data_IF_219281194698
#
_entry.id   IF_219281194698
#
_cell.length_a   1.000
_cell.length_b   1.000
_cell.length_c   1.000
_cell.angle_alpha   90.00
_cell.angle_beta   90.00
_cell.angle_gamma   90.00
#
_symmetry.space_group_name_H-M   'P 1'
#
loop_
_entity.id
_entity.type
_entity.pdbx_description
1 polymer ?
#
# COMPACT_ATOMS: atom_id res chain seq x y z
N UNK A 1 -1.09 16.19 -19.32
CA UNK A 1 -2.13 14.86 -18.61
C UNK A 1 -2.13 15.46 -16.89
N UNK A 2 -3.37 16.32 -16.55
CA UNK A 2 -3.42 16.62 -15.50
C UNK A 2 -4.08 15.72 -14.29
N UNK A 3 -3.41 14.57 -14.00
CA UNK A 3 -3.44 13.29 -12.98
C UNK A 3 -4.09 14.08 -11.96
N UNK A 4 -5.07 14.57 -11.31
CA UNK A 4 -5.69 14.79 -9.98
C UNK A 4 -6.58 13.50 -9.84
N UNK A 5 -5.79 12.99 -8.75
CA UNK A 5 -6.29 12.01 -7.83
C UNK A 5 -7.77 12.53 -7.59
N UNK A 6 -8.76 11.15 -7.81
CA UNK A 6 -10.15 11.72 -7.03
C UNK A 6 -10.57 10.98 -5.52
N UNK A 7 -11.47 11.23 -4.68
CA UNK A 7 -11.68 10.68 -3.87
C UNK A 7 -11.63 8.96 -4.37
N UNK A 8 -12.81 9.31 -5.32
CA UNK A 8 -13.00 7.27 -5.40
C UNK A 8 -11.69 6.05 -5.85
N UNK A 9 -10.83 7.26 -6.60
CA UNK A 9 -9.40 6.39 -6.58
C UNK A 9 -8.79 6.10 -5.36
N UNK A 10 -8.79 7.36 -4.69
CA UNK A 10 -7.84 6.53 -2.92
C UNK A 10 -8.95 5.30 -2.14
N UNK A 11 -10.46 5.90 -2.34
CA UNK A 11 -11.01 4.51 -1.86
C UNK A 11 -10.62 3.21 -2.43
N UNK A 12 -10.44 3.37 -3.32
CA UNK A 12 -10.21 2.05 -4.18
C UNK A 12 -8.68 1.46 -4.76
N UNK A 13 -8.15 2.38 -3.56
CA UNK A 13 -6.66 1.93 -4.11
C UNK A 13 -6.69 1.51 -2.48
N UNK A 14 -6.82 2.08 -1.35
CA UNK A 14 -7.16 1.65 -0.60
C UNK A 14 -7.38 0.82 0.21
N UNK A 15 -8.79 0.42 -0.29
CA UNK A 15 -9.42 -1.53 -0.48
C UNK A 15 -8.82 -2.34 -0.56
N UNK A 16 -8.15 -1.88 -1.85
CA UNK A 16 -6.85 -2.84 -2.46
C UNK A 16 -5.90 -3.16 -1.56
N UNK A 17 -5.03 -1.64 -1.35
CA UNK A 17 -4.25 -2.21 -0.27
C UNK A 17 -4.11 -3.12 1.00
N UNK A 18 -5.84 -2.86 1.95
CA UNK A 18 -6.18 -3.20 2.37
C UNK A 18 -6.20 -4.79 2.47
N UNK A 19 -6.92 -5.51 1.73
CA UNK A 19 -6.62 -6.63 0.99
C UNK A 19 -5.71 -7.43 0.75
N UNK A 20 -4.21 -6.46 0.56
CA UNK A 20 -2.92 -7.60 -0.27
C UNK A 20 -2.68 -7.41 1.55
N UNK A 21 -2.66 -6.27 2.41
CA UNK A 21 -1.89 -6.28 3.61
C UNK A 21 -2.86 -7.68 4.67
N UNK A 22 -3.97 -8.01 4.44
CA UNK A 22 -4.88 -8.99 5.10
C UNK A 22 -4.48 -10.58 4.19
N UNK A 23 -4.02 -10.34 3.12
CA UNK A 23 -3.24 -11.70 2.97
C UNK A 23 -2.14 -11.82 3.09
N UNK A 24 -1.47 -11.07 3.04
CA UNK A 24 -0.01 -11.07 3.54
C UNK A 24 0.31 -11.87 4.98
N UNK A 25 -0.69 -11.02 6.17
CA UNK A 25 -0.56 -11.65 7.50
C UNK A 25 -0.94 -12.74 7.30
N UNK A 26 -2.01 -13.36 6.77
CA UNK A 26 -2.55 -14.58 6.71
C UNK A 26 -1.10 -15.96 6.15
N UNK A 27 -0.33 -14.99 5.23
CA UNK A 27 0.80 -15.65 4.92
C UNK A 27 1.74 -16.00 5.56
N UNK A 28 2.23 -15.05 6.24
CA UNK A 28 3.02 -14.08 7.35
C UNK A 28 2.86 -15.30 8.22
N UNK A 29 1.78 -15.47 8.70
CA UNK A 29 1.17 -16.35 10.53
C UNK A 29 1.48 -17.93 9.95
N UNK A 30 1.62 -18.29 8.72
CA UNK A 30 1.68 -19.44 8.61
C UNK A 30 2.99 -19.78 7.83
N UNK A 31 3.83 -18.62 7.96
CA UNK A 31 5.45 -18.97 7.07
C UNK A 31 6.60 -18.25 7.88
N UNK A 32 6.25 -18.23 9.46
CA UNK A 32 6.86 -16.93 10.32
C UNK A 32 8.62 -17.83 10.18
N UNK A 33 8.59 -18.93 10.27
CA UNK A 33 10.23 -19.63 10.08
C UNK A 33 10.70 -18.48 8.98
N UNK A 34 10.25 -18.40 8.09
CA UNK A 34 11.22 -17.63 7.02
C UNK A 34 11.59 -15.86 7.25
N UNK A 35 11.63 -15.51 8.07
CA UNK A 35 12.37 -13.94 8.67
C UNK A 35 12.90 -13.14 7.91
N UNK A 36 13.70 -13.83 6.80
CA UNK A 36 14.12 -12.80 5.14
C UNK A 36 12.81 -12.45 4.67
N UNK A 37 12.18 -13.61 4.09
CA UNK A 37 10.99 -13.28 3.00
C UNK A 37 9.76 -12.56 3.72
N UNK A 38 10.18 -12.52 4.81
CA UNK A 38 8.88 -11.58 6.13
C UNK A 38 9.43 -10.28 5.48
N UNK A 39 10.69 -9.57 6.27
CA UNK A 39 11.24 -8.30 6.00
C UNK A 39 11.10 -7.99 5.02
N UNK A 40 11.62 -8.59 3.73
CA UNK A 40 11.69 -7.86 2.33
C UNK A 40 10.20 -7.52 1.89
N UNK A 41 9.18 -8.25 2.16
CA UNK A 41 7.73 -8.16 1.68
C UNK A 41 7.09 -7.12 2.42
N UNK A 42 7.78 -7.10 4.04
CA UNK A 42 7.21 -6.00 4.46
C UNK A 42 7.67 -4.58 4.43
N UNK A 43 8.99 -4.32 3.89
CA UNK A 43 9.38 -3.46 3.42
C UNK A 43 8.92 -3.05 1.72
N UNK A 44 8.69 -4.25 1.06
CA UNK A 44 7.58 -3.41 -0.56
C UNK A 44 6.61 -2.60 0.09
N UNK A 45 5.87 -3.95 0.95
CA UNK A 45 4.71 -2.85 1.45
C UNK A 45 4.38 -1.89 2.14
N UNK A 46 5.33 -1.55 2.78
CA UNK A 46 5.50 0.05 3.51
C UNK A 46 6.13 0.69 2.50
N UNK A 47 7.20 0.38 1.13
CA UNK A 47 7.40 1.11 -0.09
C UNK A 47 5.68 1.99 -1.01
N UNK A 48 5.15 0.38 -0.72
CA UNK A 48 3.67 0.97 -1.65
C UNK A 48 2.72 1.81 -0.63
N UNK A 49 2.76 1.88 0.51
CA UNK A 49 2.07 2.87 1.07
C UNK A 49 2.66 3.74 1.27
N UNK A 50 3.99 4.17 1.45
CA UNK A 50 4.07 5.52 1.32
C UNK A 50 4.00 5.84 0.03
N UNK A 51 4.16 5.15 -1.45
CA UNK A 51 4.13 5.69 -2.84
C UNK A 51 2.54 6.30 -2.84
N UNK A 52 1.56 5.63 -2.45
CA UNK A 52 0.34 5.98 -2.28
C UNK A 52 -0.17 7.73 -1.72
N UNK A 53 0.48 7.54 0.29
CA UNK A 53 0.69 8.40 0.10
C UNK A 53 1.24 9.48 -0.23
N UNK A 54 2.42 9.82 -0.76
CA UNK A 54 3.21 10.69 -1.03
C UNK A 54 2.49 10.93 -2.72
N UNK A 55 1.85 10.17 -3.38
CA UNK A 55 0.89 10.30 -4.58
C UNK A 55 -0.57 11.17 -3.94
N UNK A 56 -1.10 11.02 -3.04
CA UNK A 56 -2.10 12.06 -2.25
C UNK A 56 -2.00 13.01 -1.87
N UNK A 57 -0.60 13.11 -0.96
CA UNK A 57 -0.28 14.50 -0.76
C UNK A 57 0.26 15.57 -2.01
N UNK A 58 0.61 15.10 -3.01
CA UNK A 58 1.09 15.83 -3.89
C UNK A 58 0.09 16.02 -5.04
N UNK A 59 -0.56 14.74 -5.13
CA UNK A 59 -1.62 14.79 -6.43
C UNK A 59 -3.00 15.43 -6.02
N UNK A 60 -3.41 15.96 -4.58
CA UNK A 60 -3.95 16.82 -4.25
C UNK A 60 -3.36 18.26 -4.26
N UNK A 61 -4.05 19.04 -5.81
CA UNK A 61 -3.63 20.19 -5.92
C UNK A 61 -3.73 21.26 -4.78
N UNK A 62 -2.81 21.43 -4.36
CA UNK A 62 -3.05 22.78 -3.19
C UNK A 62 -3.30 23.91 -4.29
N UNK A 63 -4.89 24.74 -4.21
CA UNK A 63 -5.05 25.34 -4.60
C UNK A 63 -6.13 25.85 -3.10
#
# INVERSE_FOLDING_TARGET
MNMTMTFEDFQGAFLLFSGIVVIWSIYTSHHSENKYIQTINCFWLGLMAFTVLFYVVFSLNVY
#
